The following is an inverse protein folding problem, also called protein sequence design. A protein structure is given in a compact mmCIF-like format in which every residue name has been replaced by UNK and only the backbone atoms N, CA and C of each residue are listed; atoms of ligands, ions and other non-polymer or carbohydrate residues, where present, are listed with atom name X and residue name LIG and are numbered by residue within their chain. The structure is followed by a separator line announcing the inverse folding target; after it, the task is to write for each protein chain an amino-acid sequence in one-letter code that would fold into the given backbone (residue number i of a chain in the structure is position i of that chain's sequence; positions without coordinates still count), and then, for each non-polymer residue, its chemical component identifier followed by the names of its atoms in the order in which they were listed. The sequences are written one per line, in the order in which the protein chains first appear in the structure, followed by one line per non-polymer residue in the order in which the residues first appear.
data_IF_764779733273
#
_entry.id   IF_764779733273
#
_cell.length_a   1.000
_cell.length_b   1.000
_cell.length_c   1.000
_cell.angle_alpha   90.00
_cell.angle_beta   90.00
_cell.angle_gamma   90.00
#
_symmetry.space_group_name_H-M   'P 1'
#
loop_
_entity.id
_entity.type
_entity.pdbx_description
1 polymer ?
#
# COMPACT_ATOMS: atom_id res chain seq x y z
N UNK A 1 -65.43 -67.75 0.92
CA UNK A 1 -65.22 -66.07 0.35
C UNK A 1 -63.99 -65.86 0.30
N UNK A 2 -63.46 -65.39 -0.73
CA UNK A 2 -62.19 -64.71 -1.09
C UNK A 2 -62.02 -63.45 -0.89
N UNK A 3 -61.28 -62.56 -0.42
CA UNK A 3 -60.40 -62.14 -0.79
C UNK A 3 -58.90 -61.85 -0.75
N UNK A 4 -58.37 -61.78 -1.72
CA UNK A 4 -56.57 -61.39 -1.97
C UNK A 4 -56.82 -59.79 -2.21
N UNK A 5 -55.69 -59.29 -1.35
CA UNK A 5 -55.82 -58.15 -1.48
C UNK A 5 -53.79 -58.06 -1.46
N UNK A 6 -52.90 -57.57 -2.62
CA UNK A 6 -51.72 -57.24 -2.97
C UNK A 6 -51.78 -55.78 -2.90
N UNK A 7 -50.90 -55.13 -2.67
CA UNK A 7 -50.37 -53.61 -2.67
C UNK A 7 -48.80 -53.39 -2.41
N UNK A 8 -48.05 -53.86 -3.63
CA UNK A 8 -47.78 -52.65 -4.24
C UNK A 8 -46.47 -52.22 -3.76
N UNK A 9 -45.75 -52.34 -3.61
CA UNK A 9 -44.35 -50.97 -4.00
C UNK A 9 -44.35 -49.58 -3.73
N UNK A 10 -43.32 -49.39 -2.52
CA UNK A 10 -42.90 -47.70 -2.49
C UNK A 10 -41.23 -48.06 -2.39
N UNK A 11 -40.51 -47.97 -3.36
CA UNK A 11 -39.02 -47.93 -2.98
C UNK A 11 -38.63 -46.12 -2.49
N UNK A 12 -38.42 -45.86 -1.37
CA UNK A 12 -37.55 -45.31 -0.80
C UNK A 12 -36.27 -44.95 -1.46
N UNK A 13 -36.21 -43.76 -2.45
CA UNK A 13 -34.97 -43.89 -2.53
C UNK A 13 -34.96 -42.42 -1.96
N UNK A 14 -33.63 -42.63 -1.13
CA UNK A 14 -32.80 -41.71 -0.36
C UNK A 14 -31.79 -41.36 -1.39
N UNK A 15 -32.16 -40.07 -1.83
CA UNK A 15 -31.19 -38.71 -2.25
C UNK A 15 -30.62 -37.78 -1.15
N UNK A 16 -28.96 -38.96 -1.22
CA UNK A 16 -28.22 -38.04 -0.67
C UNK A 16 -28.01 -36.79 -1.42
N UNK A 17 -28.36 -35.11 -1.11
CA UNK A 17 -28.02 -34.47 -1.57
C UNK A 17 -26.60 -33.94 -0.88
N UNK A 18 -25.59 -33.93 -1.53
CA UNK A 18 -24.16 -33.58 -1.40
C UNK A 18 -24.97 -31.95 -1.18
N UNK A 19 -24.12 -31.76 0.01
CA UNK A 19 -23.82 -29.60 -0.08
C UNK A 19 -22.96 -29.72 -0.79
N UNK A 20 -23.08 -29.03 -1.97
CA UNK A 20 -22.26 -28.33 -2.78
C UNK A 20 -21.09 -27.05 -1.83
N UNK A 21 -20.05 -27.31 -1.43
CA UNK A 21 -19.44 -26.35 -0.94
C UNK A 21 -19.09 -25.14 -1.81
N UNK A 22 -20.70 -24.49 -2.30
CA UNK A 22 -20.06 -23.02 -2.32
C UNK A 22 -19.46 -22.76 -1.56
N UNK A 23 -17.82 -23.15 -1.93
CA UNK A 23 -16.91 -21.93 -1.68
C UNK A 23 -16.98 -20.57 -1.74
N UNK A 24 -17.80 -20.05 -0.28
CA UNK A 24 -17.61 -18.59 -0.18
C UNK A 24 -16.20 -18.04 -0.36
N UNK A 25 -15.90 -18.09 -1.74
CA UNK A 25 -14.86 -16.87 -1.82
C UNK A 25 -15.70 -15.53 -1.27
N UNK A 26 -15.52 -15.17 -0.33
CA UNK A 26 -15.49 -13.86 0.23
C UNK A 26 -14.44 -13.32 -0.66
N UNK A 27 -14.90 -12.40 -1.26
CA UNK A 27 -14.42 -11.44 -2.05
C UNK A 27 -13.45 -10.21 -0.92
N UNK A 28 -12.34 -10.84 -0.98
CA UNK A 28 -11.95 -9.53 0.43
C UNK A 28 -12.12 -8.32 -0.19
N UNK A 29 -12.46 -7.32 0.24
CA UNK A 29 -12.69 -6.08 0.02
C UNK A 29 -11.61 -5.41 -0.24
N UNK A 30 -11.00 -4.90 -0.79
CA UNK A 30 -9.48 -3.64 -0.82
C UNK A 30 -9.57 -3.26 0.97
N UNK A 31 -8.57 -3.29 0.97
CA UNK A 31 -7.89 -2.78 2.35
C UNK A 31 -7.60 -0.64 2.53
N UNK A 32 -7.17 -0.33 1.19
CA UNK A 32 -7.13 0.79 0.79
C UNK A 32 -8.05 1.49 0.34
N UNK A 33 -7.94 2.96 0.51
CA UNK A 33 -9.13 3.97 -0.38
C UNK A 33 -8.41 4.68 -1.06
N UNK A 34 -9.04 5.88 -2.01
CA UNK A 34 -8.48 6.49 -2.92
C UNK A 34 -8.40 7.62 -1.53
N UNK A 35 -6.90 8.28 -1.66
CA UNK A 35 -6.34 9.58 -0.79
C UNK A 35 -6.37 10.55 -1.73
N UNK A 36 -5.96 12.02 -0.66
CA UNK A 36 -5.58 13.00 -1.29
C UNK A 36 -4.02 13.08 -0.56
N UNK A 37 -3.15 13.31 -1.36
CA UNK A 37 -1.81 13.48 -1.00
C UNK A 37 -1.50 14.13 0.41
N UNK A 38 -2.30 14.87 0.56
CA UNK A 38 -2.57 15.86 2.15
C UNK A 38 -2.66 14.58 3.12
N UNK A 39 -3.84 13.40 2.84
CA UNK A 39 -3.86 12.48 3.90
C UNK A 39 -3.42 11.62 3.73
N UNK A 40 -2.22 11.20 3.12
CA UNK A 40 -1.55 9.53 3.36
C UNK A 40 0.09 9.99 3.34
N UNK A 41 0.06 11.50 3.10
CA UNK A 41 1.81 12.13 3.72
C UNK A 41 2.24 11.36 4.64
N UNK A 42 3.49 11.39 5.25
CA UNK A 42 4.43 11.20 6.24
C UNK A 42 5.34 12.24 6.68
N UNK A 43 5.43 13.32 5.38
CA UNK A 43 6.41 14.54 5.96
C UNK A 43 5.93 15.95 7.09
N UNK A 44 5.29 15.47 7.62
CA UNK A 44 5.19 16.29 9.02
C UNK A 44 5.41 15.75 10.19
N UNK A 45 5.65 16.56 11.04
CA UNK A 45 6.39 16.35 12.42
C UNK A 45 7.69 16.29 12.74
N UNK A 46 8.23 15.43 13.07
CA UNK A 46 9.28 15.08 13.81
C UNK A 46 9.90 13.77 12.73
N UNK A 47 11.55 13.93 12.11
CA UNK A 47 11.97 13.05 11.68
C UNK A 47 12.54 12.11 12.77
N UNK A 48 12.94 11.03 11.94
CA UNK A 48 13.52 8.87 13.21
C UNK A 48 12.37 8.52 12.95
N UNK A 49 11.17 8.56 12.24
CA UNK A 49 10.04 7.16 12.74
C UNK A 49 9.29 7.25 11.05
N UNK A 50 9.54 7.44 9.92
CA UNK A 50 8.83 7.53 8.54
C UNK A 50 8.56 6.31 8.22
N UNK A 51 9.71 5.00 8.50
CA UNK A 51 9.11 3.65 7.84
C UNK A 51 7.97 3.47 8.47
N UNK A 52 7.80 3.48 10.32
CA UNK A 52 6.54 3.29 10.89
C UNK A 52 5.41 4.05 10.39
N UNK A 53 5.43 5.23 10.10
CA UNK A 53 4.39 5.89 9.48
C UNK A 53 3.85 5.72 8.73
N UNK A 54 4.82 5.33 7.32
CA UNK A 54 4.48 4.35 6.25
C UNK A 54 3.53 2.97 6.41
N UNK A 55 4.03 2.72 7.43
CA UNK A 55 3.22 1.36 7.37
C UNK A 55 1.92 1.14 7.93
N UNK A 56 2.18 2.20 8.75
CA UNK A 56 0.58 2.68 9.18
C UNK A 56 -0.62 3.28 8.65
N UNK A 57 -0.19 3.85 7.88
CA UNK A 57 -0.63 4.82 6.68
C UNK A 57 -1.48 3.12 5.54
N UNK A 58 -0.36 2.47 5.25
CA UNK A 58 -0.57 1.55 3.90
C UNK A 58 -0.34 0.66 4.38
N UNK A 59 -1.10 -0.64 5.42
CA UNK A 59 -1.29 -1.52 6.11
C UNK A 59 -1.55 -2.49 5.70
N UNK A 60 -1.17 -2.65 4.36
CA UNK A 60 -0.82 -4.29 3.56
C UNK A 60 -0.19 -4.95 4.35
N UNK A 61 -1.49 -6.28 4.18
CA UNK A 61 -0.75 -8.15 5.10
C UNK A 61 0.05 -8.43 4.09
N UNK A 62 0.48 -9.53 4.98
CA UNK A 62 1.67 -10.36 4.12
C UNK A 62 1.30 -11.33 3.47
N UNK A 63 -0.08 -11.44 3.07
CA UNK A 63 -0.59 -12.68 2.05
C UNK A 63 -0.97 -11.82 0.72
N UNK A 64 0.17 -11.59 -0.08
CA UNK A 64 0.44 -10.48 -0.82
C UNK A 64 -0.10 -10.80 -2.48
N UNK A 65 -0.19 -12.36 -2.34
CA UNK A 65 -0.88 -13.32 -3.30
C UNK A 65 -2.43 -13.04 -3.50
N UNK A 66 -2.90 -12.29 -2.61
CA UNK A 66 -4.68 -12.21 -2.18
C UNK A 66 -4.90 -10.71 -2.30
N UNK A 67 -3.89 -9.90 -2.25
CA UNK A 67 -4.19 -8.47 -2.48
C UNK A 67 -5.08 -8.27 -3.29
N UNK A 68 -5.64 -7.78 -3.34
CA UNK A 68 -6.75 -6.88 -4.58
C UNK A 68 -6.20 -5.74 -5.78
N UNK A 69 -6.13 -6.43 -6.98
CA UNK A 69 -5.77 -5.74 -8.04
C UNK A 69 -5.68 -3.71 -7.74
N UNK A 70 -6.98 -3.50 -6.84
CA UNK A 70 -7.68 -2.45 -6.82
C UNK A 70 -6.75 -1.17 -5.57
N UNK A 71 -6.57 -2.21 -4.85
CA UNK A 71 -5.16 -1.84 -3.51
C UNK A 71 -4.04 -1.59 -4.09
N UNK A 72 -3.62 -2.69 -5.27
CA UNK A 72 -2.12 -2.53 -5.85
C UNK A 72 -1.70 -1.24 -6.82
N UNK A 73 -3.44 -0.79 -7.50
CA UNK A 73 -3.62 0.01 -8.24
C UNK A 73 -3.45 1.64 -7.25
N UNK A 74 -4.14 1.35 -6.39
CA UNK A 74 -3.82 2.64 -5.35
C UNK A 74 -2.38 3.01 -4.68
N UNK A 75 -1.96 1.67 -4.51
CA UNK A 75 -0.58 1.57 -4.34
C UNK A 75 0.38 2.19 -5.53
N UNK A 76 0.55 2.47 -6.27
CA UNK A 76 1.03 2.28 -7.56
C UNK A 76 0.66 3.60 -7.58
N UNK A 77 -0.42 4.49 -7.75
CA UNK A 77 -0.86 5.80 -7.95
C UNK A 77 -0.29 6.39 -6.64
N UNK A 78 -0.23 6.59 -5.29
CA UNK A 78 0.65 6.60 -4.24
C UNK A 78 1.64 7.18 -4.63
N UNK A 79 2.42 5.81 -4.46
CA UNK A 79 3.97 5.99 -5.09
C UNK A 79 4.01 7.49 -5.84
N UNK A 80 3.19 7.44 -7.34
CA UNK A 80 3.63 8.30 -8.34
C UNK A 80 3.10 9.33 -7.50
N UNK A 81 2.28 9.62 -7.19
CA UNK A 81 2.22 10.99 -6.63
C UNK A 81 3.42 11.45 -5.44
N UNK A 82 3.89 10.76 -4.55
CA UNK A 82 4.76 11.05 -3.88
C UNK A 82 5.93 11.37 -4.74
N UNK A 83 6.49 10.56 -5.32
CA UNK A 83 7.27 10.97 -6.80
C UNK A 83 7.16 12.38 -7.17
N UNK A 84 5.77 12.56 -7.68
CA UNK A 84 5.67 14.06 -8.40
C UNK A 84 5.92 15.33 -6.93
N UNK A 85 5.20 15.40 -5.91
CA UNK A 85 5.58 15.38 -4.52
C UNK A 85 7.27 15.70 -4.73
N UNK A 86 7.94 15.12 -5.03
CA UNK A 86 9.45 15.25 -4.86
C UNK A 86 9.75 16.16 -5.67
N UNK A 87 9.47 16.07 -7.05
CA UNK A 87 10.09 16.36 -8.13
C UNK A 87 9.43 17.45 -9.33
N UNK A 88 7.79 17.50 -9.34
CA UNK A 88 6.93 18.34 -9.83
C UNK A 88 6.98 19.91 -9.47
N UNK A 89 6.48 20.71 -9.81
CA UNK A 89 6.27 21.76 -9.70
C UNK A 89 5.30 22.44 -8.25
N UNK A 90 5.72 22.98 -7.50
CA UNK A 90 5.44 22.98 -6.10
C UNK A 90 5.77 22.15 -5.52
N UNK A 91 6.44 21.20 -5.39
CA UNK A 91 7.20 20.15 -4.72
C UNK A 91 8.26 20.04 -3.93
N UNK A 92 8.76 19.34 -2.99
CA UNK A 92 9.91 19.84 -2.53
C UNK A 92 11.13 20.22 -2.75
N UNK A 93 11.55 19.98 -3.73
CA UNK A 93 12.86 20.60 -4.93
C UNK A 93 12.56 21.83 -4.80
N UNK A 94 11.10 22.03 -5.54
CA UNK A 94 10.97 24.07 -5.40
C UNK A 94 10.75 24.71 -3.92
N UNK A 95 10.32 23.97 -2.80
CA UNK A 95 9.59 24.11 -1.42
C UNK A 95 10.96 24.46 -0.89
N UNK A 96 12.06 23.73 -0.90
CA UNK A 96 13.57 23.56 -0.72
C UNK A 96 14.16 24.80 -1.37
N UNK A 97 14.51 25.00 -2.56
CA UNK A 97 14.68 26.04 -3.02
C UNK A 97 14.25 27.59 -2.60
N UNK A 98 12.86 27.66 -2.86
CA UNK A 98 12.26 29.09 -2.47
C UNK A 98 12.48 29.18 -0.57
N UNK A 99 12.39 28.36 -0.12
CA UNK A 99 12.72 28.39 1.21
C UNK A 99 14.75 28.82 1.63
N UNK A 100 15.32 29.03 0.74
CA UNK A 100 16.81 29.43 0.65
C UNK A 100 17.93 28.35 1.06
N UNK A 101 17.62 26.78 0.16
CA UNK A 101 18.35 26.09 -0.14
C UNK A 101 18.00 25.23 1.80
N UNK A 102 18.70 23.80 1.42
CA UNK A 102 18.74 23.02 2.95
C UNK A 102 19.32 23.18 4.22
N UNK A 103 20.09 24.70 4.12
CA UNK A 103 21.18 25.07 4.89
C UNK A 103 20.57 26.28 6.08
N UNK A 104 19.25 26.57 5.38
CA UNK A 104 18.39 27.34 6.20
C UNK A 104 17.73 26.71 7.25
N UNK A 105 16.99 27.00 8.44
CA UNK A 105 15.93 26.15 9.36
C UNK A 105 15.18 25.73 8.32
N UNK A 106 14.45 26.59 7.68
CA UNK A 106 13.09 26.35 6.96
C UNK A 106 13.40 24.97 6.11
N UNK A 107 14.44 25.40 4.86
CA UNK A 107 14.82 24.05 4.07
C UNK A 107 15.42 22.91 4.68
N UNK A 108 16.12 22.67 5.81
CA UNK A 108 16.45 21.51 6.52
C UNK A 108 15.04 20.75 6.76
N UNK A 109 13.55 21.24 7.49
CA UNK A 109 12.74 20.87 8.02
C UNK A 109 11.85 20.31 6.78
N UNK A 110 12.26 20.71 5.14
CA UNK A 110 11.76 20.29 4.24
C UNK A 110 12.18 19.65 3.78
N UNK A 111 13.82 19.63 4.12
CA UNK A 111 14.89 18.55 3.00
C UNK A 111 14.27 17.27 4.25
N UNK A 112 13.93 17.21 5.55
CA UNK A 112 13.87 15.88 6.52
C UNK A 112 12.29 15.39 5.58
N UNK A 113 11.61 16.28 5.64
CA UNK A 113 10.05 15.90 4.71
C UNK A 113 10.01 14.93 3.57
N UNK A 114 11.25 15.36 2.49
CA UNK A 114 11.60 15.09 1.73
C UNK A 114 11.96 13.74 1.70
N UNK A 115 12.73 13.61 3.03
CA UNK A 115 13.43 12.29 3.49
C UNK A 115 12.31 11.06 3.70
N UNK A 116 11.23 11.93 4.25
CA UNK A 116 10.25 10.82 4.97
C UNK A 116 9.28 10.78 3.89
N UNK A 117 9.64 11.80 2.87
CA UNK A 117 8.36 11.12 1.62
C UNK A 117 9.11 10.40 0.40
N UNK A 118 10.61 10.49 0.42
CA UNK A 118 11.07 9.04 -0.10
C UNK A 118 10.89 8.12 0.43
N UNK A 119 10.54 7.63 1.93
CA UNK A 119 10.35 6.59 2.39
C UNK A 119 9.45 5.58 2.23
N UNK A 120 8.20 6.80 2.30
CA UNK A 120 7.17 6.80 2.02
C UNK A 120 6.88 6.08 0.29
N UNK A 121 7.48 6.98 -0.83
CA UNK A 121 7.87 6.20 -2.48
C UNK A 121 8.30 4.98 -2.07
N UNK A 122 9.83 5.05 -1.54
CA UNK A 122 10.38 3.24 -1.85
C UNK A 122 9.38 2.55 -1.48
N UNK A 123 8.87 2.68 -0.12
CA UNK A 123 8.26 1.61 0.45
C UNK A 123 7.24 1.35 0.11
N UNK A 124 6.33 2.39 -0.54
CA UNK A 124 5.12 1.41 -1.57
C UNK A 124 5.38 1.04 -2.72
N UNK A 125 6.66 1.19 -3.45
CA UNK A 125 7.20 0.73 -4.83
C UNK A 125 7.81 -0.88 -4.03
N UNK A 126 8.16 -1.03 -2.78
CA UNK A 126 8.31 -1.97 -2.33
C UNK A 126 7.87 -3.21 -2.23
N UNK A 127 6.33 -2.55 -1.92
CA UNK A 127 4.96 -3.22 -1.65
C UNK A 127 4.62 -3.66 -2.55
N UNK A 128 4.58 -3.10 -3.77
CA UNK A 128 4.13 -3.25 -5.07
C UNK A 128 4.81 -4.00 -5.85
N UNK A 129 5.95 -4.28 -5.51
CA UNK A 129 6.89 -5.16 -6.22
C UNK A 129 6.63 -6.76 -5.73
N UNK A 130 6.17 -6.79 -4.14
CA UNK A 130 6.61 -7.79 -3.51
C UNK A 130 4.71 -8.23 -4.02
N UNK A 131 3.92 -7.91 -3.81
CA UNK A 131 2.72 -8.31 -4.64
C UNK A 131 2.52 -8.78 -5.85
N UNK A 132 3.47 -7.98 -7.12
CA UNK A 132 3.92 -8.44 -8.34
C UNK A 132 4.56 -9.87 -7.90
N UNK A 133 5.33 -9.97 -7.51
CA UNK A 133 6.23 -11.43 -7.57
C UNK A 133 5.50 -12.12 -6.94
N UNK A 134 4.31 -11.95 -5.57
CA UNK A 134 3.52 -13.21 -4.75
C UNK A 134 2.27 -13.57 -6.36
N UNK A 135 2.16 -12.63 -7.41
CA UNK A 135 0.90 -12.92 -8.11
C UNK A 135 2.04 -13.03 -9.18
N UNK A 136 2.96 -13.87 -9.68
CA UNK A 136 3.84 -14.45 -10.91
C UNK A 136 4.62 -13.70 -11.32
N UNK A 137 5.19 -11.84 -11.12
CA UNK A 137 6.07 -11.35 -12.09
C UNK A 137 7.26 -11.31 -11.42
N UNK A 138 8.39 -11.54 -12.66
CA UNK A 138 9.54 -11.43 -12.42
C UNK A 138 9.83 -10.03 -11.99
N UNK A 139 10.55 -9.70 -10.16
CA UNK A 139 10.48 -8.32 -9.61
C UNK A 139 11.84 -8.40 -9.31
N UNK A 140 12.35 -9.53 -9.16
CA UNK A 140 13.56 -9.52 -8.20
C UNK A 140 14.70 -8.82 -7.46
N UNK A 141 15.39 -8.71 -9.03
CA UNK A 141 16.48 -7.51 -9.24
C UNK A 141 15.77 -5.76 -8.75
N UNK A 142 14.85 -5.95 -9.58
CA UNK A 142 14.19 -4.33 -9.33
C UNK A 142 13.71 -4.06 -7.27
N UNK A 143 13.16 -5.43 -7.26
CA UNK A 143 13.33 -5.50 -5.43
C UNK A 143 14.30 -5.46 -4.43
N UNK A 144 15.24 -5.87 -4.95
CA UNK A 144 16.53 -5.99 -4.50
C UNK A 144 17.21 -4.34 -4.65
N UNK A 145 16.91 -3.28 -5.41
CA UNK A 145 17.23 -2.48 -5.91
C UNK A 145 16.31 -1.04 -4.88
N UNK A 146 15.48 -1.45 -5.01
CA UNK A 146 14.18 -0.78 -4.09
C UNK A 146 14.50 -0.50 -2.76
N UNK A 147 14.71 -2.00 -2.48
CA UNK A 147 15.10 -2.24 -1.00
C UNK A 147 16.31 -1.49 -0.19
N UNK A 148 17.06 -1.71 -1.22
CA UNK A 148 18.49 -1.15 -1.19
C UNK A 148 18.01 0.49 -0.65
N UNK A 149 17.92 1.34 -1.62
CA UNK A 149 17.20 2.81 -1.46
C UNK A 149 16.23 2.91 -0.57
N UNK A 150 15.52 2.04 -0.04
CA UNK A 150 14.48 2.22 0.80
C UNK A 150 15.28 2.18 2.40
N UNK A 151 16.55 1.17 2.14
CA UNK A 151 16.82 1.20 3.75
C UNK A 151 18.06 2.39 3.62
N UNK A 152 18.41 2.92 2.69
CA UNK A 152 19.53 4.43 2.59
C UNK A 152 18.35 5.47 3.52
N UNK A 153 17.05 5.65 2.55
CA UNK A 153 16.52 6.50 2.89
C UNK A 153 15.72 6.46 4.65
N UNK A 154 15.19 4.95 5.30
CA UNK A 154 15.35 4.88 6.76
C UNK A 154 16.91 5.22 7.18
N UNK A 155 17.80 5.02 7.11
CA UNK A 155 19.04 5.35 7.46
C UNK A 155 18.64 6.89 7.97
N UNK A 156 18.82 7.63 6.51
CA UNK A 156 18.97 9.18 6.92
C UNK A 156 17.81 10.30 7.38
N UNK A 157 16.55 9.00 7.85
CA UNK A 157 15.53 9.83 8.71
C UNK A 157 15.81 9.28 9.98
N UNK A 158 15.86 8.00 10.18
CA UNK A 158 16.57 7.74 11.88
C UNK A 158 18.09 8.68 11.97
N UNK A 159 19.01 9.15 11.14
CA UNK A 159 20.15 9.89 11.88
C UNK A 159 18.98 11.61 11.95
N UNK A 160 18.70 11.61 11.03
CA UNK A 160 17.64 13.26 11.35
C UNK A 160 16.47 13.15 12.95
N UNK A 161 16.97 12.30 13.27
CA UNK A 161 16.08 11.76 14.91
C UNK A 161 15.85 13.14 15.39
N UNK A 162 14.53 13.63 15.69
CA UNK A 162 14.22 14.58 16.53
C UNK A 162 14.05 16.03 15.89
N UNK A 163 15.15 15.60 14.55
CA UNK A 163 14.67 17.37 13.96
C UNK A 163 13.14 17.17 13.26
N UNK A 164 13.40 19.09 13.13
CA UNK A 164 11.66 18.84 12.75
C UNK A 164 11.62 18.53 11.21
N UNK A 165 10.63 18.34 10.76
CA UNK A 165 10.07 17.68 9.48
C UNK A 165 8.70 18.43 9.10
N UNK A 166 8.73 18.99 7.82
CA UNK A 166 7.85 20.15 6.88
C UNK A 166 6.88 18.97 5.68
N UNK A 167 5.87 18.89 5.54
CA UNK A 167 5.29 18.66 4.12
C UNK A 167 5.43 19.71 3.09
N UNK A 168 5.03 19.72 1.83
CA UNK A 168 4.85 20.40 1.17
C UNK A 168 2.74 20.33 0.47
N UNK A 169 2.16 21.73 0.14
CA UNK A 169 0.94 21.20 -0.68
C UNK A 169 1.08 20.92 -1.56
N UNK A 170 1.34 20.00 -1.85
CA UNK A 170 1.53 19.03 -3.15
C UNK A 170 0.19 19.08 -3.71
N UNK A 171 -0.87 19.15 -4.64
CA UNK A 171 -2.02 18.61 -5.10
C UNK A 171 -1.71 17.32 -6.34
N UNK A 172 -2.22 16.21 -5.69
CA UNK A 172 -1.93 14.88 -5.98
C UNK A 172 -2.90 13.87 -5.32
N UNK A 173 -3.51 12.86 -5.93
CA UNK A 173 -4.29 11.92 -5.23
C UNK A 173 -3.49 10.38 -5.60
N UNK A 174 -4.58 9.33 -4.82
CA UNK A 174 -3.96 7.95 -4.72
C UNK A 174 -4.92 7.37 -5.93
N UNK A 175 -5.19 8.23 -6.98
CA UNK A 175 -6.33 7.68 -7.61
C UNK A 175 -5.76 6.77 -9.08
N UNK A 176 -6.05 5.86 -9.27
CA UNK A 176 -5.19 4.57 -10.43
C UNK A 176 -6.16 5.44 -11.41
#
# INVERSE_FOLDING_TARGET
MYIKAAVLFSLLASSLAVPAANGDRKVKRGVLSVQDYSEFQVSDGVAGNAFAEVNAKFPIGTDFASVDSEDLAILKAARETAEAAETEEGGFNDAIEAAGGKDTPAGQALQNGKIKNKVLKLQLQVLALQIEAAQGKDTAAKLAEQRTKLAKNVQLDEEAAGQASSSVDFQGTSQP
#
